data_IF_643198807873
#
_entry.id   IF_643198807873
#
_cell.length_a   1.000
_cell.length_b   1.000
_cell.length_c   1.000
_cell.angle_alpha   90.00
_cell.angle_beta   90.00
_cell.angle_gamma   90.00
#
_symmetry.space_group_name_H-M   'P 1'
#
loop_
_entity.id
_entity.type
_entity.pdbx_description
1 polymer ?
#
# COMPACT_ATOMS: atom_id res chain seq x y z
N UNK A 1 -10.25 32.56 10.33
CA UNK A 1 -9.24 32.66 11.47
C UNK A 1 -8.87 30.64 10.61
N UNK A 2 -7.77 30.40 9.96
CA UNK A 2 -7.22 29.13 9.21
C UNK A 2 -6.05 28.70 9.81
N UNK A 3 -6.06 27.06 10.66
CA UNK A 3 -5.30 25.91 10.15
C UNK A 3 -4.74 25.13 8.99
N UNK A 4 -3.46 25.06 9.15
CA UNK A 4 -3.15 23.94 8.48
C UNK A 4 -2.93 22.31 9.20
N UNK A 5 -3.27 21.22 9.12
CA UNK A 5 -2.79 20.30 10.33
C UNK A 5 -2.12 19.16 8.98
N UNK A 6 -1.36 18.69 9.81
CA UNK A 6 0.03 18.21 8.71
C UNK A 6 0.29 16.60 9.69
N UNK A 7 -0.12 15.40 9.03
CA UNK A 7 0.25 14.48 9.41
C UNK A 7 1.07 13.80 8.67
N UNK A 8 2.08 12.75 9.28
CA UNK A 8 2.63 11.63 7.99
C UNK A 8 1.85 10.55 7.53
N UNK A 9 1.92 10.60 6.27
CA UNK A 9 1.56 9.31 6.12
C UNK A 9 1.74 8.06 6.42
N UNK A 10 3.28 8.12 6.42
CA UNK A 10 4.00 6.79 6.87
C UNK A 10 3.26 6.59 8.51
N UNK A 11 2.83 7.33 9.03
CA UNK A 11 3.08 6.85 10.43
C UNK A 11 1.45 7.27 11.30
N UNK A 12 0.66 5.84 11.41
CA UNK A 12 -0.67 5.61 11.42
C UNK A 12 -1.01 6.76 12.91
N UNK A 13 -0.10 6.83 13.76
CA UNK A 13 0.01 7.67 15.17
C UNK A 13 -0.11 8.95 14.97
N UNK A 14 0.39 9.73 13.86
CA UNK A 14 0.34 10.72 13.47
C UNK A 14 -0.68 11.66 13.02
N UNK A 15 -1.37 10.35 12.17
CA UNK A 15 -2.71 10.51 12.04
C UNK A 15 -4.10 11.00 12.75
N UNK A 16 -3.79 9.63 14.27
CA UNK A 16 -4.74 9.55 15.15
C UNK A 16 -4.83 10.86 15.95
N UNK A 17 -3.44 10.99 15.94
CA UNK A 17 -3.20 12.17 16.92
C UNK A 17 -4.30 13.84 16.59
N UNK A 18 -4.27 13.69 14.83
CA UNK A 18 -4.81 14.85 14.77
C UNK A 18 -6.38 15.15 15.31
N UNK A 19 -7.21 14.40 15.91
CA UNK A 19 -8.43 14.26 16.63
C UNK A 19 -8.33 14.55 18.01
N UNK A 20 -7.09 14.83 18.69
CA UNK A 20 -6.78 15.61 19.76
C UNK A 20 -6.47 16.79 19.02
N UNK A 21 -5.74 17.47 17.99
CA UNK A 21 -5.51 18.58 17.70
C UNK A 21 -6.75 19.24 17.49
N UNK A 22 -7.86 18.45 16.62
CA UNK A 22 -8.86 19.47 16.07
C UNK A 22 -9.60 19.83 17.33
N UNK A 23 -9.76 18.73 18.06
CA UNK A 23 -10.31 18.96 19.63
C UNK A 23 -9.71 20.16 20.10
N UNK A 24 -8.51 20.29 20.21
CA UNK A 24 -7.86 21.35 20.89
C UNK A 24 -7.93 22.45 20.07
N UNK A 25 -7.85 22.78 19.14
CA UNK A 25 -8.42 23.86 18.13
C UNK A 25 -9.77 24.08 18.25
N UNK A 26 -11.05 23.60 18.27
CA UNK A 26 -11.86 23.87 18.72
C UNK A 26 -12.61 24.91 20.01
N UNK A 27 -11.54 24.19 21.15
CA UNK A 27 -11.82 24.64 21.97
C UNK A 27 -11.34 26.31 22.31
N UNK A 28 -9.80 26.19 21.64
CA UNK A 28 -9.02 27.68 21.53
C UNK A 28 -9.17 28.72 20.83
N UNK A 29 -9.94 28.28 19.55
CA UNK A 29 -10.31 28.76 18.62
C UNK A 29 -11.23 29.93 18.89
N UNK A 30 -11.28 30.90 18.75
CA UNK A 30 -11.59 32.41 18.90
C UNK A 30 -12.75 32.79 17.88
N UNK A 31 -12.79 31.92 16.91
CA UNK A 31 -14.70 31.84 16.19
C UNK A 31 -14.95 30.59 16.14
N UNK A 32 -16.44 30.20 15.91
CA UNK A 32 -17.23 29.39 15.91
C UNK A 32 -16.60 28.53 15.13
N UNK A 33 -16.01 28.70 13.83
CA UNK A 33 -15.83 27.60 13.09
C UNK A 33 -14.69 28.53 12.03
N UNK A 34 -13.66 27.74 12.78
CA UNK A 34 -12.51 28.12 11.70
C UNK A 34 -12.38 27.21 10.48
N UNK A 35 -11.55 27.08 9.73
CA UNK A 35 -11.07 26.75 7.99
C UNK A 35 -9.75 26.21 8.16
N UNK A 36 -9.89 24.78 8.36
CA UNK A 36 -8.90 24.01 8.93
C UNK A 36 -8.68 23.06 7.35
N UNK A 37 -7.19 22.75 6.84
CA UNK A 37 -6.92 22.58 5.36
C UNK A 37 -6.26 21.28 6.40
N UNK A 38 -6.43 19.64 6.33
CA UNK A 38 -5.85 18.41 6.31
C UNK A 38 -4.98 17.78 5.49
N UNK A 39 -3.51 17.76 5.35
CA UNK A 39 -2.30 17.33 5.09
C UNK A 39 -1.69 16.49 5.32
N UNK A 40 -1.48 15.57 4.02
CA UNK A 40 -0.71 14.16 4.58
C UNK A 40 0.60 14.49 3.97
N UNK A 41 1.68 14.13 4.70
CA UNK A 41 3.05 14.77 4.38
C UNK A 41 3.88 13.49 4.11
N UNK A 42 5.19 13.84 3.42
CA UNK A 42 5.84 12.14 3.05
C UNK A 42 5.30 11.30 2.08
N UNK A 43 4.51 12.16 1.07
CA UNK A 43 4.01 11.23 -0.16
C UNK A 43 4.87 10.68 -0.68
N UNK A 44 6.17 11.11 -0.77
CA UNK A 44 7.48 10.88 -1.45
C UNK A 44 8.23 9.38 -0.89
N UNK A 45 7.82 9.42 -0.19
CA UNK A 45 8.16 7.83 0.66
C UNK A 45 6.92 7.07 0.63
N UNK A 46 5.85 7.08 -0.16
CA UNK A 46 4.87 5.94 -0.97
C UNK A 46 5.41 5.49 -1.93
N UNK A 47 6.49 5.70 -1.91
CA UNK A 47 6.87 4.65 -2.90
C UNK A 47 6.93 3.34 -2.33
N UNK A 48 6.20 2.79 -2.77
CA UNK A 48 6.13 1.06 -2.75
C UNK A 48 4.52 0.91 -2.03
N UNK A 49 3.59 1.44 -2.37
CA UNK A 49 2.17 1.14 -2.09
C UNK A 49 2.13 -0.23 -2.88
N UNK A 50 2.77 -1.47 -2.52
CA UNK A 50 2.30 -3.03 -3.28
C UNK A 50 2.02 -2.68 -4.73
N UNK A 51 2.34 -2.52 -5.87
CA UNK A 51 2.91 -2.26 -6.87
C UNK A 51 4.22 -3.12 -7.28
N UNK A 52 3.98 -4.50 -7.67
CA UNK A 52 5.59 -5.00 -8.19
C UNK A 52 5.97 -4.20 -9.25
N UNK A 53 7.68 -3.72 -9.35
CA UNK A 53 8.20 -3.15 -9.87
C UNK A 53 9.03 -4.00 -10.78
N UNK A 54 9.41 -3.61 -11.94
CA UNK A 54 11.02 -4.20 -12.68
C UNK A 54 11.54 -3.67 -13.34
N UNK A 55 12.64 -3.57 -13.06
CA UNK A 55 13.58 -3.02 -14.48
C UNK A 55 13.38 -4.14 -15.42
N UNK A 56 12.76 -3.12 -16.60
CA UNK A 56 12.90 -4.13 -17.97
C UNK A 56 14.10 -3.41 -19.12
N UNK A 57 14.23 -4.06 -19.68
CA UNK A 57 15.13 -3.95 -20.81
C UNK A 57 15.14 -4.93 -21.90
N UNK A 58 13.91 -3.81 -23.23
CA UNK A 58 13.52 -4.42 -24.34
C UNK A 58 14.39 -4.33 -25.21
N UNK A 59 15.82 -4.47 -25.05
CA UNK A 59 17.18 -4.60 -26.31
C UNK A 59 17.51 -5.78 -26.30
N UNK A 60 17.65 -6.56 -24.28
CA UNK A 60 18.24 -7.16 -24.06
C UNK A 60 17.07 -8.93 -23.23
N UNK A 61 16.30 -8.12 -23.83
CA UNK A 61 15.07 -9.04 -23.34
C UNK A 61 14.78 -9.44 -21.27
N UNK A 62 15.73 -8.89 -21.45
CA UNK A 62 16.05 -8.48 -19.72
C UNK A 62 14.35 -8.62 -18.60
N UNK A 63 13.78 -9.07 -17.59
CA UNK A 63 12.69 -9.36 -17.14
C UNK A 63 11.55 -8.40 -17.87
N UNK A 64 11.25 -8.35 -18.99
CA UNK A 64 10.45 -8.19 -20.07
C UNK A 64 9.28 -9.70 -19.59
N UNK A 65 9.52 -10.85 -20.01
CA UNK A 65 8.63 -12.06 -19.50
C UNK A 65 8.10 -12.07 -18.57
N UNK A 66 9.08 -11.80 -17.38
CA UNK A 66 8.82 -11.97 -15.76
C UNK A 66 7.61 -11.00 -15.28
N UNK A 67 8.12 -9.68 -16.18
CA UNK A 67 7.04 -8.80 -15.81
C UNK A 67 5.35 -8.72 -16.28
N UNK A 68 5.34 -9.43 -17.53
CA UNK A 68 4.59 -9.78 -18.31
C UNK A 68 3.32 -10.69 -17.10
N UNK A 69 4.51 -11.97 -17.03
CA UNK A 69 3.43 -13.50 -16.48
C UNK A 69 3.46 -12.78 -15.08
N UNK A 70 3.90 -11.86 -14.15
CA UNK A 70 3.51 -11.33 -12.97
C UNK A 70 2.34 -10.56 -13.18
N UNK A 71 2.51 -9.59 -14.01
CA UNK A 71 0.48 -8.56 -14.50
C UNK A 71 -0.83 -10.20 -14.84
N UNK A 72 -0.23 -10.96 -15.30
CA UNK A 72 -0.97 -11.99 -15.81
C UNK A 72 -1.84 -12.70 -14.37
N UNK A 73 -0.95 -13.02 -13.69
CA UNK A 73 -1.22 -13.87 -12.49
C UNK A 73 -1.93 -12.98 -11.39
N UNK A 74 -1.76 -11.45 -11.26
CA UNK A 74 -2.42 -10.69 -10.31
C UNK A 74 -4.15 -10.59 -11.31
N UNK A 75 -4.12 -10.37 -12.62
CA UNK A 75 -5.01 -10.41 -13.34
C UNK A 75 -6.37 -11.69 -12.86
N UNK A 76 -5.34 -12.53 -13.08
CA UNK A 76 -6.09 -14.53 -12.95
C UNK A 76 -6.60 -14.59 -11.50
N UNK A 77 -5.97 -14.09 -10.57
CA UNK A 77 -6.03 -13.88 -9.11
C UNK A 77 -7.10 -13.17 -8.98
N UNK A 78 -7.74 -11.84 -9.17
CA UNK A 78 -8.49 -10.55 -9.03
C UNK A 78 -10.03 -11.18 -9.76
N UNK A 79 -9.43 -12.48 -10.97
CA UNK A 79 -10.82 -12.63 -11.42
C UNK A 79 -11.37 -14.02 -10.92
N UNK A 80 -10.29 -14.69 -10.32
CA UNK A 80 -11.29 -15.51 -9.43
C UNK A 80 -11.68 -15.52 -7.99
N UNK A 81 -11.15 -14.14 -7.00
CA UNK A 81 -11.73 -13.65 -6.80
C UNK A 81 -13.32 -13.18 -6.68
N UNK A 82 -13.36 -12.69 -7.65
CA UNK A 82 -14.90 -12.27 -8.10
C UNK A 82 -15.79 -12.87 -8.23
N UNK A 83 -15.68 -14.76 -8.75
CA UNK A 83 -16.09 -15.23 -9.14
C UNK A 83 -16.49 -16.23 -7.65
N UNK A 84 -15.76 -16.40 -6.73
CA UNK A 84 -15.87 -17.48 -5.75
C UNK A 84 -17.09 -16.22 -4.24
N UNK A 85 -17.32 -15.14 -4.90
CA UNK A 85 -18.60 -14.79 -3.78
C UNK A 85 -18.28 -14.07 -2.62
N UNK A 86 -18.94 -13.07 -2.44
CA UNK A 86 -19.49 -12.94 -0.73
C UNK A 86 -19.37 -13.04 0.44
N UNK A 87 -18.24 -13.50 0.53
CA UNK A 87 -17.87 -13.23 2.02
C UNK A 87 -16.19 -13.14 2.21
N UNK A 88 -15.96 -12.36 2.70
CA UNK A 88 -14.79 -11.87 3.46
C UNK A 88 -14.30 -12.77 4.46
N UNK A 89 -12.49 -12.98 4.80
CA UNK A 89 -11.70 -11.95 5.30
C UNK A 89 -10.52 -11.47 4.27
N UNK A 90 -10.09 -10.31 4.39
CA UNK A 90 -8.88 -9.98 3.93
C UNK A 90 -7.93 -10.26 4.68
N UNK A 91 -7.25 -11.46 4.77
CA UNK A 91 -6.14 -11.15 5.38
C UNK A 91 -4.80 -11.81 5.57
N UNK A 92 -4.98 -12.41 3.80
CA UNK A 92 -3.82 -13.50 3.38
C UNK A 92 -3.33 -13.33 1.95
N UNK A 93 -3.34 -12.16 1.47
CA UNK A 93 -2.87 -11.85 0.07
C UNK A 93 -2.00 -10.59 -0.26
N UNK A 94 -0.60 -11.39 0.45
CA UNK A 94 0.77 -10.44 0.11
C UNK A 94 1.90 -11.15 1.19
N UNK A 95 1.83 -12.91 0.52
CA UNK A 95 3.45 -13.21 0.93
C UNK A 95 4.34 -12.59 -0.14
N UNK A 96 5.18 -11.41 0.25
CA UNK A 96 6.45 -10.48 -0.53
C UNK A 96 7.08 -11.81 -0.93
N UNK A 97 7.42 -12.20 -2.56
CA UNK A 97 8.39 -12.57 -3.16
C UNK A 97 9.59 -11.94 -2.82
N UNK A 98 10.13 -12.03 -2.17
CA UNK A 98 12.19 -11.88 -2.49
C UNK A 98 12.24 -12.68 -3.29
N UNK A 99 12.59 -12.24 -4.65
CA UNK A 99 13.26 -13.43 -6.06
C UNK A 99 14.76 -13.29 -5.11
N UNK A 100 15.33 -13.82 -4.40
CA UNK A 100 16.59 -14.41 -4.82
C UNK A 100 17.46 -15.23 -5.99
N UNK A 101 18.14 -14.65 -5.99
CA UNK A 101 18.98 -15.21 -7.67
C UNK A 101 19.46 -16.41 -7.53
N UNK A 102 18.92 -17.71 -7.98
CA UNK A 102 19.29 -19.15 -8.20
C UNK A 102 19.56 -20.10 -7.29
N UNK A 103 18.67 -21.07 -7.26
CA UNK A 103 19.58 -23.02 -7.29
C UNK A 103 17.99 -23.26 -7.54
N UNK A 104 17.97 -24.40 -8.67
CA UNK A 104 17.39 -25.86 -8.69
C UNK A 104 17.13 -26.46 -7.35
N UNK A 105 15.93 -26.64 -7.08
CA UNK A 105 15.94 -28.11 -5.87
C UNK A 105 14.86 -28.01 -5.39
N UNK A 106 13.57 -29.19 -5.37
CA UNK A 106 12.25 -29.54 -5.60
C UNK A 106 11.33 -29.36 -3.96
N UNK A 107 10.68 -29.48 -4.34
CA UNK A 107 9.43 -29.43 -3.04
C UNK A 107 9.01 -28.50 -1.69
N UNK A 108 8.00 -28.33 -2.29
CA UNK A 108 7.69 -27.73 -0.83
C UNK A 108 7.51 -27.03 0.30
N UNK A 109 6.46 -26.59 0.59
CA UNK A 109 6.61 -25.97 1.70
C UNK A 109 6.77 -23.89 1.98
N UNK A 110 6.78 -23.22 1.28
CA UNK A 110 6.44 -21.33 1.05
C UNK A 110 5.43 -21.15 0.25
N UNK A 111 3.90 -20.78 0.43
CA UNK A 111 3.84 -19.90 1.30
C UNK A 111 2.60 -20.61 1.92
N UNK A 112 3.06 -21.27 3.46
CA UNK A 112 2.11 -21.27 4.24
C UNK A 112 1.62 -19.82 4.32
N UNK A 113 0.35 -19.64 4.96
CA UNK A 113 0.16 -18.63 5.88
C UNK A 113 -0.89 -17.16 4.52
N UNK A 114 -1.31 -18.09 4.08
CA UNK A 114 -3.00 -17.65 4.22
C UNK A 114 -3.68 -18.23 4.86
#
# INVERSE_FOLDING_TARGET
>A
MGFVLIFDITNEQSFLNIRDWLSQLKIHAYCEAPDIILCGNKADLRIAGNLPYFETSACTSTNVEKSVDCLLDLVMQRIQMSVDGDNLPTEYLVMGITVDEDTNEGASAYCANC
#
